data_IF_217366831538
#
_entry.id   IF_217366831538
#
_cell.length_a   1.000
_cell.length_b   1.000
_cell.length_c   1.000
_cell.angle_alpha   90.00
_cell.angle_beta   90.00
_cell.angle_gamma   90.00
#
_symmetry.space_group_name_H-M   'P 1'
#
loop_
_entity.id
_entity.type
_entity.pdbx_description
1 polymer ?
#
# COMPACT_ATOMS: atom_id res chain seq x y z
N UNK A 1 -11.70 11.88 12.36
CA UNK A 1 -10.78 11.34 12.35
C UNK A 1 -9.33 12.44 12.74
N UNK A 2 -8.24 11.78 13.47
CA UNK A 2 -7.51 12.68 14.50
C UNK A 2 -6.27 12.29 13.32
N UNK A 3 -5.46 13.38 12.83
CA UNK A 3 -4.01 13.30 12.27
C UNK A 3 -3.08 13.59 13.25
N UNK A 4 -1.87 12.50 13.47
CA UNK A 4 -1.34 12.77 14.66
C UNK A 4 0.40 12.82 14.04
N UNK A 5 1.03 14.00 14.42
CA UNK A 5 2.26 14.33 14.38
C UNK A 5 3.14 13.04 14.92
N UNK A 6 4.01 12.10 14.08
CA UNK A 6 4.16 10.87 14.63
C UNK A 6 5.93 11.20 14.94
N UNK A 7 6.75 12.48 14.69
CA UNK A 7 7.82 13.10 15.41
C UNK A 7 7.33 13.76 16.60
N UNK A 8 6.15 14.17 17.21
CA UNK A 8 5.84 14.84 17.82
C UNK A 8 4.48 14.09 18.52
N UNK A 9 4.38 12.89 19.30
CA UNK A 9 3.26 12.46 19.48
C UNK A 9 2.50 12.70 21.00
N UNK A 10 1.13 13.57 20.78
CA UNK A 10 0.52 13.64 21.99
C UNK A 10 0.27 12.52 22.64
N UNK A 11 0.42 13.47 24.08
CA UNK A 11 -0.12 13.01 25.29
C UNK A 11 -0.66 11.55 25.56
N UNK A 12 -2.14 12.50 25.18
CA UNK A 12 -3.62 11.25 25.30
C UNK A 12 -3.45 10.73 24.34
N UNK A 13 -2.83 10.76 22.82
CA UNK A 13 -2.78 9.38 21.93
C UNK A 13 -2.17 8.07 22.87
N UNK A 14 -1.01 8.80 23.48
CA UNK A 14 0.24 7.92 24.13
C UNK A 14 -0.55 6.83 25.23
N UNK A 15 -1.51 7.75 25.96
CA UNK A 15 -2.35 6.94 27.05
C UNK A 15 -3.07 5.91 26.25
N UNK A 16 -4.01 6.23 25.14
CA UNK A 16 -4.98 5.18 23.97
C UNK A 16 -3.98 4.32 23.49
N UNK A 17 -2.86 4.74 23.33
CA UNK A 17 -1.67 3.48 22.30
C UNK A 17 -0.76 3.44 22.72
N UNK A 18 -0.24 2.79 23.69
CA UNK A 18 1.51 3.17 24.59
C UNK A 18 2.38 2.80 23.15
N UNK A 19 2.12 2.12 22.03
CA UNK A 19 2.98 1.58 21.12
C UNK A 19 3.38 2.93 20.15
N UNK A 20 2.49 3.93 20.35
CA UNK A 20 2.42 5.36 19.78
C UNK A 20 2.56 5.33 17.96
N UNK A 21 2.00 3.62 17.77
CA UNK A 21 2.13 3.79 16.08
C UNK A 21 0.78 3.47 15.82
N UNK A 22 1.13 4.09 14.36
CA UNK A 22 -0.58 4.25 13.40
C UNK A 22 -0.34 3.34 12.15
N UNK A 23 -2.20 2.69 12.01
CA UNK A 23 -3.40 3.39 12.50
C UNK A 23 -3.46 2.90 13.42
N UNK A 24 -4.48 3.71 13.90
CA UNK A 24 -5.54 2.95 15.50
C UNK A 24 -7.17 3.62 15.08
N UNK A 25 -7.62 2.72 15.45
CA UNK A 25 -9.63 3.22 15.36
C UNK A 25 -10.34 2.63 16.86
N UNK A 26 -11.30 3.63 16.60
CA UNK A 26 -11.87 3.00 18.14
C UNK A 26 -13.17 2.35 17.44
N UNK A 27 -13.58 1.07 18.15
CA UNK A 27 -14.55 0.06 17.74
C UNK A 27 -15.26 -0.26 19.20
N UNK A 28 -16.08 -0.09 19.15
CA UNK A 28 -17.30 -0.20 20.62
C UNK A 28 -16.65 -0.58 21.37
N UNK A 29 -15.72 1.09 21.85
CA UNK A 29 -14.97 1.56 23.12
C UNK A 29 -13.62 0.67 23.17
N UNK A 30 -13.63 0.09 22.15
CA UNK A 30 -12.34 -0.66 22.30
C UNK A 30 -11.43 0.42 20.90
N UNK A 31 -10.03 0.48 21.41
CA UNK A 31 -8.77 0.73 20.62
C UNK A 31 -8.20 -0.19 19.68
N UNK A 32 -8.42 -0.26 18.73
CA UNK A 32 -7.81 -1.35 17.38
C UNK A 32 -6.65 -0.98 16.84
N UNK A 33 -5.19 -1.43 17.14
CA UNK A 33 -4.26 -0.91 16.11
C UNK A 33 -4.00 -2.35 15.16
N UNK A 34 -3.25 -2.25 14.01
CA UNK A 34 -2.63 -2.76 13.05
C UNK A 34 -3.91 -2.50 12.10
N UNK A 35 -3.49 -2.12 11.12
CA UNK A 35 -4.13 -1.93 9.71
C UNK A 35 -4.73 -3.41 9.51
N UNK A 36 -4.26 -4.27 9.53
CA UNK A 36 -5.07 -5.75 8.91
C UNK A 36 -5.76 -6.49 9.92
N UNK A 37 -5.59 -5.95 11.05
CA UNK A 37 -6.77 -6.61 12.28
C UNK A 37 -7.57 -5.26 12.06
N UNK A 38 -7.68 -4.26 11.80
CA UNK A 38 -8.44 -3.31 11.61
C UNK A 38 -9.26 -3.49 10.56
N UNK A 39 -8.54 -3.72 9.53
CA UNK A 39 -9.82 -4.12 8.28
C UNK A 39 -10.29 -5.47 8.41
N UNK A 40 -10.04 -6.74 9.73
CA UNK A 40 -10.85 -7.71 9.52
C UNK A 40 -11.81 -7.33 10.84
N UNK A 41 -11.51 -6.51 11.87
CA UNK A 41 -12.41 -6.19 12.03
C UNK A 41 -13.94 -5.24 11.52
N UNK A 42 -13.61 -4.50 10.85
CA UNK A 42 -14.61 -4.12 10.06
C UNK A 42 -15.45 -4.92 9.22
N UNK A 43 -14.51 -5.91 8.23
CA UNK A 43 -15.07 -6.61 7.55
C UNK A 43 -16.66 -7.64 8.19
N UNK A 44 -15.62 -7.54 9.69
CA UNK A 44 -17.00 -8.70 10.37
C UNK A 44 -17.95 -7.77 10.90
N UNK A 45 -17.79 -6.43 11.14
CA UNK A 45 -19.05 -5.49 11.65
C UNK A 45 -19.96 -5.19 10.63
N UNK A 46 -19.42 -4.75 9.36
CA UNK A 46 -19.64 -4.10 7.94
C UNK A 46 -19.61 -5.51 6.59
N UNK A 47 -20.02 -6.55 7.24
CA UNK A 47 -20.00 -7.63 5.76
C UNK A 47 -20.65 -7.30 4.52
N UNK A 48 -21.50 -6.34 4.20
CA UNK A 48 -21.60 -5.77 3.34
C UNK A 48 -21.65 -4.35 2.62
N UNK A 49 -20.84 -4.44 1.63
CA UNK A 49 -20.50 -5.05 0.80
C UNK A 49 -18.71 -6.42 1.23
N UNK A 50 -18.78 -7.38 0.72
CA UNK A 50 -18.10 -7.80 1.26
C UNK A 50 -16.67 -7.80 0.62
N UNK A 51 -15.40 -8.00 0.94
CA UNK A 51 -14.47 -7.12 0.61
C UNK A 51 -13.19 -8.39 0.88
N UNK A 52 -13.49 -9.32 1.81
CA UNK A 52 -12.37 -10.34 1.97
C UNK A 52 -12.31 -11.29 0.75
N UNK A 53 -11.07 -11.63 0.02
CA UNK A 53 -10.09 -12.01 -1.32
C UNK A 53 -10.45 -13.49 -0.94
N UNK A 54 -11.04 -14.79 -1.77
CA UNK A 54 -10.58 -16.14 -1.04
C UNK A 54 -8.78 -16.21 -0.99
N UNK A 55 -9.04 -17.51 -0.17
CA UNK A 55 -7.37 -17.45 0.59
C UNK A 55 -6.56 -17.74 -0.86
N UNK A 56 -6.80 -18.10 -2.11
CA UNK A 56 -5.79 -18.25 -3.34
C UNK A 56 -5.17 -16.55 -3.64
N UNK A 57 -6.12 -15.82 -2.98
CA UNK A 57 -5.65 -14.18 -3.92
C UNK A 57 -5.25 -13.64 -2.74
N UNK A 58 -5.59 -13.86 -1.58
CA UNK A 58 -5.29 -13.05 -0.04
C UNK A 58 -3.70 -12.74 -0.01
N UNK A 59 -2.67 -13.50 -1.02
CA UNK A 59 -1.68 -12.66 -0.90
C UNK A 59 -0.66 -12.69 -1.77
N UNK A 60 -1.41 -12.18 -3.12
CA UNK A 60 -1.05 -11.41 -4.28
C UNK A 60 -0.34 -10.16 -4.52
N UNK A 61 0.76 -9.87 -4.41
CA UNK A 61 1.53 -8.51 -4.41
C UNK A 61 2.32 -8.35 -3.17
N UNK A 62 2.00 -9.22 -2.42
CA UNK A 62 2.80 -9.24 -0.79
C UNK A 62 3.94 -9.03 -0.49
N UNK A 63 4.76 -9.09 -1.71
CA UNK A 63 6.18 -9.17 -1.77
C UNK A 63 6.81 -7.69 -2.71
N UNK A 64 5.87 -7.05 -3.16
CA UNK A 64 5.83 -5.77 -3.91
C UNK A 64 6.54 -4.79 -2.97
N UNK A 65 5.84 -4.43 -1.96
CA UNK A 65 6.85 -3.34 -1.19
C UNK A 65 7.87 -3.31 -0.69
N UNK A 66 8.09 -4.58 0.47
CA UNK A 66 9.40 -4.59 0.30
C UNK A 66 10.47 -5.08 -0.73
N UNK A 67 10.21 -5.63 -1.47
CA UNK A 67 11.04 -5.53 -2.71
C UNK A 67 11.16 -4.19 -3.52
N UNK A 68 9.92 -3.27 -3.50
CA UNK A 68 10.15 -1.59 -3.60
C UNK A 68 11.07 -0.67 -2.76
N UNK A 69 11.29 -1.41 -1.13
CA UNK A 69 11.68 -0.63 -0.18
C UNK A 69 13.01 -0.76 0.08
N UNK A 70 13.75 -2.19 -0.86
CA UNK A 70 15.21 -2.41 -0.54
C UNK A 70 15.80 -1.87 -2.07
N UNK A 71 14.82 -2.07 -2.91
CA UNK A 71 15.57 -1.23 -4.40
C UNK A 71 15.62 0.44 -4.12
N UNK A 72 14.24 1.14 -3.20
CA UNK A 72 14.49 2.45 -3.48
C UNK A 72 16.03 3.16 -2.73
N UNK A 73 15.97 2.17 -1.19
CA UNK A 73 17.32 2.32 -0.55
C UNK A 73 18.51 1.77 -0.96
N UNK A 74 18.49 1.42 -2.17
CA UNK A 74 19.62 1.16 -2.49
C UNK A 74 20.77 1.65 -3.32
N UNK A 75 21.81 1.44 -2.75
CA UNK A 75 22.95 2.45 -3.92
C UNK A 75 23.88 1.97 -4.87
N UNK A 76 23.69 0.62 -4.96
CA UNK A 76 24.59 -0.30 -6.01
C UNK A 76 23.39 -0.84 -6.87
N UNK A 77 23.54 -0.40 -7.94
CA UNK A 77 22.92 -0.87 -9.36
C UNK A 77 22.77 -1.92 -9.56
N UNK A 78 23.47 -2.91 -9.39
CA UNK A 78 24.25 -4.40 -9.47
C UNK A 78 23.70 -5.38 -8.57
N UNK A 79 23.18 -4.59 -7.02
CA UNK A 79 22.99 -5.05 -6.33
C UNK A 79 21.26 -6.32 -6.81
N UNK A 80 20.82 -6.62 -7.65
CA UNK A 80 19.36 -7.65 -8.34
C UNK A 80 18.45 -6.94 -7.45
N UNK A 81 18.07 -5.92 -6.66
CA UNK A 81 16.76 -5.15 -6.11
C UNK A 81 15.98 -4.48 -7.27
N UNK A 82 16.37 -4.19 -8.16
CA UNK A 82 15.60 -3.57 -9.61
C UNK A 82 14.96 -4.64 -9.72
N UNK A 83 15.51 -5.88 -10.15
CA UNK A 83 15.48 -7.11 -10.97
C UNK A 83 14.24 -8.00 -9.99
N UNK A 84 14.44 -8.16 -8.42
CA UNK A 84 13.42 -8.90 -8.02
C UNK A 84 12.32 -7.53 -8.04
N UNK A 85 12.32 -6.58 -7.90
CA UNK A 85 10.79 -5.50 -7.88
C UNK A 85 10.18 -5.68 -9.31
N UNK A 86 11.48 -5.87 -10.05
CA UNK A 86 10.09 -6.12 -11.42
C UNK A 86 9.60 -7.57 -11.67
N UNK A 87 10.32 -8.87 -11.08
CA UNK A 87 9.76 -9.85 -11.31
C UNK A 87 8.70 -10.01 -10.17
N UNK A 88 8.74 -9.05 -9.03
CA UNK A 88 7.04 -8.96 -8.30
C UNK A 88 6.41 -8.65 -9.20
N UNK A 89 6.33 -6.99 -9.56
CA UNK A 89 5.64 -6.63 -10.27
C UNK A 89 4.93 -7.32 -11.92
N UNK A 90 5.71 -8.43 -12.32
CA UNK A 90 5.53 -9.23 -13.32
C UNK A 90 4.31 -10.26 -13.05
N UNK A 91 4.62 -10.69 -11.69
CA UNK A 91 3.83 -11.78 -11.21
C UNK A 91 2.39 -11.25 -10.69
N UNK A 92 2.65 -10.02 -10.36
CA UNK A 92 1.38 -9.15 -10.69
C UNK A 92 0.30 -9.04 -11.84
N UNK A 93 1.25 -8.85 -13.12
CA UNK A 93 0.50 -8.14 -14.08
C UNK A 93 0.29 -9.38 -14.50
N UNK A 94 0.79 -10.69 -14.68
CA UNK A 94 0.34 -11.95 -15.13
C UNK A 94 -0.72 -12.30 -14.42
N UNK A 95 -0.85 -11.95 -13.02
CA UNK A 95 -2.32 -12.33 -11.59
C UNK A 95 -3.50 -11.43 -12.76
N UNK A 96 -3.19 -10.57 -12.77
CA UNK A 96 -4.21 -9.21 -13.35
C UNK A 96 -4.32 -9.56 -14.91
N UNK A 97 -3.71 -9.72 -15.72
CA UNK A 97 -4.47 -10.66 -16.82
C UNK A 97 -5.34 -11.72 -16.90
N UNK A 98 -4.63 -12.86 -16.11
CA UNK A 98 -5.39 -13.79 -15.67
C UNK A 98 -7.01 -13.35 -15.20
N UNK A 99 -6.72 -12.94 -14.03
CA UNK A 99 -8.13 -12.45 -13.02
C UNK A 99 -8.79 -11.35 -12.66
N UNK A 100 -8.05 -10.55 -13.31
CA UNK A 100 -8.10 -8.96 -13.81
C UNK A 100 -9.68 -8.32 -14.04
N UNK A 101 -10.14 -7.43 -13.76
CA UNK A 101 -9.61 -5.96 -13.07
C UNK A 101 -8.82 -5.57 -11.85
N UNK A 102 -9.46 -6.33 -11.17
CA UNK A 102 -8.98 -6.59 -10.30
C UNK A 102 -8.03 -7.46 -9.43
N UNK A 103 -7.38 -7.47 -8.02
CA UNK A 103 -6.70 -8.84 -7.79
C UNK A 103 -8.25 -10.12 -8.29
N UNK A 104 -9.62 -9.97 -7.75
CA UNK A 104 -10.68 -11.03 -7.39
C UNK A 104 -11.54 -10.59 -8.40
N UNK A 105 -11.11 -10.42 -9.47
CA UNK A 105 -11.74 -10.17 -10.64
C UNK A 105 -12.55 -9.00 -10.81
N UNK A 106 -13.94 -8.69 -11.28
CA UNK A 106 -15.06 -7.50 -11.24
C UNK A 106 -14.96 -6.32 -10.05
N UNK A 107 -14.89 -7.04 -9.02
CA UNK A 107 -14.89 -5.93 -7.72
C UNK A 107 -13.46 -5.93 -6.81
N UNK A 108 -13.63 -4.93 -6.34
CA UNK A 108 -12.64 -4.20 -5.34
C UNK A 108 -12.67 -5.36 -4.17
N UNK A 109 -11.50 -5.86 -3.50
CA UNK A 109 -11.32 -6.14 -2.68
C UNK A 109 -10.08 -5.61 -1.40
N UNK A 110 -10.12 -6.71 -0.30
CA UNK A 110 -9.48 -5.93 0.56
C UNK A 110 -7.54 -5.94 0.33
N UNK A 111 -7.52 -6.81 -0.54
CA UNK A 111 -6.34 -7.26 -0.99
C UNK A 111 -6.00 -5.87 -2.01
N UNK A 112 -6.38 -5.65 -3.15
CA UNK A 112 -6.68 -4.19 -4.00
C UNK A 112 -6.52 -2.83 -2.79
N UNK A 113 -7.52 -3.01 -1.78
CA UNK A 113 -7.21 -1.52 -0.67
C UNK A 113 -5.98 -1.46 0.02
N UNK A 114 -5.30 -2.99 0.34
CA UNK A 114 -3.48 -3.16 0.79
C UNK A 114 -2.64 -2.52 -0.22
N UNK A 115 -3.17 -3.18 -1.00
CA UNK A 115 -1.88 -2.84 -2.71
C UNK A 115 -1.57 -1.21 -3.45
N UNK A 116 -2.97 -0.98 -3.36
CA UNK A 116 -3.29 0.46 -4.02
C UNK A 116 -2.40 1.72 -3.33
N UNK A 117 -2.19 1.38 -1.93
CA UNK A 117 -1.38 2.51 -1.35
C UNK A 117 0.23 2.53 -1.00
N UNK A 118 0.21 1.09 -1.75
CA UNK A 118 1.80 0.13 -1.67
C UNK A 118 2.29 0.88 -3.04
N UNK A 119 1.52 0.35 -4.11
CA UNK A 119 1.72 1.14 -5.50
C UNK A 119 1.57 2.34 -5.50
N UNK A 120 1.06 3.58 -5.08
CA UNK A 120 1.32 4.52 -4.93
C UNK A 120 2.49 5.09 -4.27
N UNK A 121 2.86 4.97 -3.31
CA UNK A 121 4.43 5.04 -2.52
C UNK A 121 5.91 4.77 -3.68
N UNK A 122 5.10 3.82 -4.09
CA UNK A 122 6.23 3.07 -5.38
C UNK A 122 6.30 3.93 -6.80
N UNK A 123 5.34 3.80 -7.24
CA UNK A 123 4.66 5.02 -8.27
C UNK A 123 5.46 6.58 -7.76
N UNK A 124 5.27 7.47 -6.65
CA UNK A 124 5.84 8.71 -6.42
C UNK A 124 7.48 8.45 -6.36
N UNK A 125 7.68 7.50 -5.04
CA UNK A 125 8.94 7.40 -4.43
C UNK A 125 10.27 7.38 -5.18
N UNK A 126 9.98 6.15 -6.36
CA UNK A 126 10.78 5.54 -7.16
C UNK A 126 10.89 6.53 -8.50
N UNK A 127 9.98 7.17 -8.87
CA UNK A 127 9.92 8.27 -10.00
C UNK A 127 10.90 9.45 -9.21
N UNK A 128 10.53 10.03 -7.87
CA UNK A 128 11.46 11.35 -7.33
C UNK A 128 13.05 10.85 -7.13
N UNK A 129 13.05 9.57 -6.38
CA UNK A 129 14.54 9.43 -6.40
C UNK A 129 15.36 8.69 -6.88
N UNK A 130 14.84 8.08 -7.66
CA UNK A 130 15.44 6.98 -9.29
C UNK A 130 15.18 7.32 -10.28
N UNK A 131 14.14 8.36 -10.83
CA UNK A 131 13.75 8.44 -11.95
C UNK A 131 12.97 7.46 -12.91
N UNK A 132 12.90 6.63 -12.01
CA UNK A 132 12.55 5.34 -12.15
C UNK A 132 10.81 4.54 -12.60
N UNK A 133 10.49 4.29 -13.53
CA UNK A 133 8.84 4.01 -13.76
C UNK A 133 8.63 2.84 -13.99
N UNK A 134 7.44 2.13 -13.76
CA UNK A 134 6.77 0.24 -14.19
C UNK A 134 7.25 0.42 -15.74
N UNK A 135 7.76 0.10 -16.13
CA UNK A 135 7.70 -0.56 -17.52
C UNK A 135 6.53 -0.86 -18.35
N UNK A 136 6.66 -0.20 -19.49
CA UNK A 136 5.42 0.08 -20.54
C UNK A 136 4.69 -1.49 -20.73
N UNK A 137 5.77 -2.56 -20.86
CA UNK A 137 5.34 -3.71 -20.91
C UNK A 137 4.51 -4.22 -19.62
N UNK A 138 4.40 -4.06 -18.79
CA UNK A 138 3.42 -3.85 -17.76
C UNK A 138 2.02 -3.49 -17.67
N UNK A 139 1.45 -3.48 -18.83
CA UNK A 139 0.14 -3.24 -19.22
C UNK A 139 -1.06 -3.54 -18.39
N UNK A 140 -1.09 -4.50 -17.50
CA UNK A 140 -2.33 -5.00 -16.29
C UNK A 140 -1.58 -4.24 -15.31
N UNK A 141 -1.07 -4.00 -15.36
CA UNK A 141 -0.51 -3.45 -13.37
C UNK A 141 -1.16 -1.83 -14.13
N UNK A 142 -0.42 -1.53 -15.09
CA UNK A 142 -0.68 0.30 -15.14
C UNK A 142 -2.34 0.52 -15.31
N UNK A 143 -2.80 -0.33 -16.30
CA UNK A 143 -4.35 -0.29 -15.57
C UNK A 143 -5.25 -0.40 -14.72
N UNK A 144 -4.74 -1.70 -13.58
CA UNK A 144 -5.10 -1.91 -12.51
C UNK A 144 -4.52 -0.55 -11.60
N UNK A 145 -3.26 0.04 -12.00
CA UNK A 145 -3.18 1.23 -10.68
C UNK A 145 -3.54 2.73 -11.51
N UNK A 146 -4.51 2.69 -12.77
CA UNK A 146 -5.37 3.88 -13.10
C UNK A 146 -6.43 3.46 -12.63
N UNK A 147 -7.00 2.57 -12.80
CA UNK A 147 -8.55 1.98 -12.06
C UNK A 147 -8.41 2.13 -11.03
N UNK A 148 -7.52 2.07 -9.69
CA UNK A 148 -7.36 2.35 -8.46
C UNK A 148 -7.13 3.95 -8.26
N UNK A 149 -6.34 4.08 -8.62
CA UNK A 149 -6.18 5.73 -8.27
C UNK A 149 -7.37 6.28 -9.03
N UNK A 150 -7.92 6.05 -9.63
CA UNK A 150 -8.98 6.71 -10.32
C UNK A 150 -10.25 7.29 -8.88
N UNK A 151 -10.13 5.76 -8.59
CA UNK A 151 -11.52 5.58 -7.20
C UNK A 151 -11.90 7.27 -6.50
N UNK A 152 -13.02 7.43 -6.20
CA UNK A 152 -13.33 8.24 -4.90
C UNK A 152 -12.68 8.66 -3.77
N UNK A 153 -12.46 6.68 -3.56
CA UNK A 153 -12.41 6.54 -2.37
C UNK A 153 -10.53 6.86 -1.95
N UNK A 154 -9.99 6.91 -3.04
CA UNK A 154 -8.72 6.50 -3.20
C UNK A 154 -8.01 8.25 -3.13
N UNK A 155 -8.73 9.16 -4.17
CA UNK A 155 -8.52 10.34 -4.19
C UNK A 155 -8.73 11.25 -3.53
N UNK A 156 -9.67 10.87 -2.27
CA UNK A 156 -9.88 11.43 -0.97
C UNK A 156 -9.20 10.82 -0.21
N UNK A 157 -8.02 9.80 -0.20
CA UNK A 157 -7.53 9.56 0.87
C UNK A 157 -6.06 9.69 0.35
N UNK A 158 -5.56 9.77 -0.84
CA UNK A 158 -4.36 9.41 -0.45
C UNK A 158 -3.46 11.02 -0.70
N UNK A 159 -2.19 10.41 -0.13
CA UNK A 159 -1.26 11.82 0.25
C UNK A 159 -0.83 12.59 -0.92
N UNK A 160 -0.36 14.04 -0.42
CA UNK A 160 -0.17 14.93 -1.18
C UNK A 160 1.43 14.49 -1.88
N UNK A 161 1.50 14.56 -3.40
CA UNK A 161 2.98 13.83 -3.61
C UNK A 161 4.37 14.21 -2.57
N UNK A 162 4.13 15.00 -2.31
CA UNK A 162 5.21 16.03 -1.67
C UNK A 162 5.24 15.60 -0.47
N UNK A 163 4.61 15.41 0.37
CA UNK A 163 4.32 14.18 1.39
C UNK A 163 5.31 13.24 1.43
N UNK A 164 4.77 12.57 0.66
CA UNK A 164 5.01 10.95 -0.01
C UNK A 164 6.78 11.18 0.33
N UNK A 165 7.31 12.10 -0.61
CA UNK A 165 8.29 12.88 -1.18
C UNK A 165 9.25 12.35 0.23
N UNK A 166 8.68 13.86 1.28
CA UNK A 166 9.33 14.39 2.11
C UNK A 166 9.56 13.05 3.01
N UNK A 167 8.25 12.30 3.47
CA UNK A 167 8.52 10.98 4.50
C UNK A 167 9.57 9.52 3.76
N UNK A 168 9.55 9.60 3.18
CA UNK A 168 10.52 8.77 2.85
C UNK A 168 12.30 9.53 3.04
N UNK A 169 12.20 10.71 2.59
CA UNK A 169 13.49 11.23 2.37
C UNK A 169 14.70 10.90 3.70
N UNK A 170 14.27 10.54 5.20
CA UNK A 170 15.02 10.18 6.08
C UNK A 170 15.52 8.95 5.78
N UNK A 171 14.62 8.43 5.13
CA UNK A 171 15.13 6.77 4.92
C UNK A 171 15.62 6.23 3.61
N UNK A 172 16.01 6.91 2.94
CA UNK A 172 16.57 7.17 1.33
C UNK A 172 18.30 7.59 1.83
N UNK A 173 18.12 8.81 2.14
CA UNK A 173 19.45 9.81 2.56
C UNK A 173 20.14 8.85 4.02
N UNK A 174 19.59 8.27 4.98
CA UNK A 174 20.27 7.39 5.75
C UNK A 174 21.41 6.26 5.32
#
# INVERSE_FOLDING_TARGET
MHLINVNEKPQWFLELNPEGKVPVIKVDDKWVPDSDVITGVLEEKHPSPRLAPPPEHSSVGSKIFPAFVKFLKSKDPNDGSEQALLDELKALDDHLKDHGPYINGENICAVDLSLAPKLYHLKVALGHYKNWTIPESLSHVHNYMKLLFSRESFEKTKPAPDHVVAGWAPKVNA
#
